data_IF_969403589640
#
_entry.id   IF_969403589640
#
_cell.length_a   1.000
_cell.length_b   1.000
_cell.length_c   1.000
_cell.angle_alpha   90.00
_cell.angle_beta   90.00
_cell.angle_gamma   90.00
#
_symmetry.space_group_name_H-M   'P 1'
#
loop_
_entity.id
_entity.type
_entity.pdbx_description
1 polymer ?
#
# COMPACT_ATOMS: atom_id res chain seq x y z
N UNK A 1 31.69 42.14 -8.87
CA UNK A 1 32.43 40.84 -8.84
C UNK A 1 31.88 39.98 -9.16
N UNK A 2 31.43 39.33 -10.02
CA UNK A 2 30.52 38.14 -10.15
C UNK A 2 31.70 37.12 -10.40
N UNK A 3 31.54 36.03 -9.45
CA UNK A 3 32.18 34.95 -9.31
C UNK A 3 31.56 33.89 -10.25
N UNK A 4 31.90 33.54 -11.65
CA UNK A 4 31.76 32.70 -12.48
C UNK A 4 31.61 31.16 -11.74
N UNK A 5 31.40 30.36 -10.70
CA UNK A 5 31.48 29.12 -10.23
C UNK A 5 31.39 28.01 -11.77
N UNK A 6 32.79 28.07 -12.53
CA UNK A 6 32.66 26.67 -13.56
C UNK A 6 32.83 25.39 -13.12
N UNK A 7 31.60 24.54 -13.07
CA UNK A 7 31.93 23.23 -12.25
C UNK A 7 32.04 22.75 -13.37
N UNK A 8 33.73 21.79 -13.23
CA UNK A 8 34.04 21.09 -14.23
C UNK A 8 33.35 20.00 -14.51
N UNK A 9 33.18 19.50 -15.73
CA UNK A 9 32.13 18.29 -16.05
C UNK A 9 32.40 16.95 -15.69
N UNK A 10 33.23 17.00 -15.10
CA UNK A 10 33.41 15.65 -14.14
C UNK A 10 32.56 16.03 -13.02
N UNK A 11 32.12 16.88 -12.56
CA UNK A 11 30.87 17.37 -10.79
C UNK A 11 30.23 17.28 -11.48
N UNK A 12 29.53 17.16 -12.89
CA UNK A 12 28.04 16.63 -13.10
C UNK A 12 28.21 15.46 -13.61
N UNK A 13 29.26 14.82 -14.17
CA UNK A 13 28.91 13.18 -14.10
C UNK A 13 28.90 12.55 -12.60
N UNK A 14 29.83 13.08 -11.93
CA UNK A 14 30.14 12.63 -10.22
C UNK A 14 28.31 12.97 -9.76
N UNK A 15 27.86 14.00 -9.91
CA UNK A 15 26.80 14.68 -9.26
C UNK A 15 25.08 13.66 -10.25
N UNK A 16 25.17 13.48 -11.26
CA UNK A 16 24.54 12.37 -11.90
C UNK A 16 24.82 11.25 -11.35
N UNK A 17 25.53 10.59 -11.93
CA UNK A 17 26.26 9.31 -11.02
C UNK A 17 25.74 9.00 -9.59
N UNK A 18 26.14 9.79 -8.48
CA UNK A 18 25.28 10.05 -7.32
C UNK A 18 23.61 10.19 -7.36
N UNK A 19 23.35 10.87 -8.02
CA UNK A 19 21.68 10.72 -8.24
C UNK A 19 21.14 9.39 -8.85
N UNK A 20 21.55 8.61 -10.06
CA UNK A 20 21.57 7.34 -10.09
C UNK A 20 21.30 6.62 -9.22
N UNK A 21 22.72 6.47 -8.36
CA UNK A 21 22.91 5.66 -7.28
C UNK A 21 21.88 5.70 -5.88
N UNK A 22 21.14 6.93 -5.64
CA UNK A 22 20.56 7.29 -4.93
C UNK A 22 19.31 6.55 -5.32
N UNK A 23 18.78 6.74 -6.22
CA UNK A 23 17.15 5.99 -7.34
C UNK A 23 17.42 5.22 -7.14
N UNK A 24 18.63 4.30 -7.81
CA UNK A 24 18.56 2.78 -7.23
C UNK A 24 18.58 2.09 -6.52
N UNK A 25 19.16 2.89 -4.93
CA UNK A 25 18.93 2.47 -4.07
C UNK A 25 17.39 2.46 -3.28
N UNK A 26 16.57 3.09 -3.49
CA UNK A 26 14.98 2.75 -4.03
C UNK A 26 14.77 2.83 -2.70
N UNK A 27 14.34 4.39 -2.35
CA UNK A 27 13.79 5.04 -1.12
C UNK A 27 12.20 4.80 -1.50
N UNK A 28 11.86 3.92 -2.18
CA UNK A 28 10.36 3.51 -2.78
C UNK A 28 9.60 2.77 -2.71
N UNK A 29 10.59 1.86 -0.97
CA UNK A 29 9.26 0.94 -0.54
C UNK A 29 8.42 1.34 0.43
N UNK A 30 7.16 0.95 0.27
CA UNK A 30 6.48 1.34 1.26
C UNK A 30 6.68 0.63 2.68
N UNK A 31 7.42 1.09 3.48
CA UNK A 31 6.98 0.34 5.00
C UNK A 31 5.92 0.15 4.91
N UNK A 32 5.26 -0.61 5.74
CA UNK A 32 4.17 -1.23 6.49
C UNK A 32 4.61 -0.05 7.81
N UNK A 33 3.87 0.94 8.01
CA UNK A 33 3.60 2.15 9.41
C UNK A 33 4.14 1.22 10.30
N UNK A 34 4.56 1.02 11.17
CA UNK A 34 5.42 1.08 12.64
C UNK A 34 3.99 0.36 13.05
N UNK A 35 3.29 -0.41 13.66
CA UNK A 35 2.41 -0.59 14.59
C UNK A 35 1.60 0.49 15.23
N UNK A 36 0.87 0.93 15.70
CA UNK A 36 0.28 2.32 16.29
C UNK A 36 -0.28 1.56 17.77
N UNK A 37 0.14 1.97 18.72
CA UNK A 37 -0.22 1.14 19.82
C UNK A 37 -2.02 2.02 20.35
N UNK A 38 -2.19 3.22 19.62
CA UNK A 38 -3.40 4.31 20.22
C UNK A 38 -4.63 3.22 19.08
N UNK A 39 -4.38 3.06 17.75
CA UNK A 39 -5.26 3.00 17.03
C UNK A 39 -5.44 1.06 17.64
N UNK A 40 -4.83 0.41 17.76
CA UNK A 40 -5.61 -1.11 18.75
C UNK A 40 -6.15 -0.86 19.40
N UNK A 41 -6.12 0.56 20.20
CA UNK A 41 -7.67 0.36 21.34
C UNK A 41 -8.84 0.71 20.59
N UNK A 42 -9.09 1.33 19.75
CA UNK A 42 -10.09 1.89 19.25
C UNK A 42 -10.65 0.47 18.78
N UNK A 43 -12.24 0.64 18.44
CA UNK A 43 -13.49 -1.02 18.34
C UNK A 43 -13.71 -0.32 17.08
N UNK A 44 -13.57 -0.94 16.31
CA UNK A 44 -15.03 -0.81 15.36
C UNK A 44 -16.65 -0.57 15.92
N UNK A 45 -17.08 0.75 15.88
CA UNK A 45 -18.17 1.01 16.12
C UNK A 45 -19.90 0.36 15.66
N UNK A 46 -19.52 -0.36 14.87
CA UNK A 46 -20.57 -1.51 14.29
C UNK A 46 -20.01 -2.64 14.87
N UNK A 47 -21.30 -3.33 15.67
CA UNK A 47 -21.00 -4.57 15.38
C UNK A 47 -20.87 -6.15 14.89
N UNK A 48 -20.34 -6.80 15.27
CA UNK A 48 -20.52 -7.99 13.88
C UNK A 48 -21.54 -8.56 14.33
N UNK A 49 -23.37 -8.12 13.50
CA UNK A 49 -24.46 -9.23 13.67
C UNK A 49 -24.70 -9.82 12.48
N UNK A 50 -25.36 -10.80 12.29
CA UNK A 50 -25.67 -11.00 10.75
C UNK A 50 -26.58 -9.90 9.49
N UNK A 51 -26.95 -8.70 10.67
CA UNK A 51 -27.07 -7.74 9.49
C UNK A 51 -26.31 -6.86 9.12
N UNK A 52 -25.14 -6.52 10.09
CA UNK A 52 -23.69 -6.03 9.74
C UNK A 52 -23.18 -6.58 8.38
N UNK A 53 -22.74 -7.65 8.89
CA UNK A 53 -22.29 -8.91 8.09
C UNK A 53 -22.75 -9.11 6.54
N UNK A 54 -24.41 -8.99 6.43
CA UNK A 54 -24.85 -8.84 5.61
C UNK A 54 -24.67 -7.97 4.75
N UNK A 55 -24.75 -6.83 5.35
CA UNK A 55 -24.72 -5.32 4.99
C UNK A 55 -23.25 -5.11 4.00
N UNK A 56 -21.99 -5.44 4.79
CA UNK A 56 -20.58 -5.54 4.37
C UNK A 56 -20.71 -6.63 3.19
N UNK A 57 -21.28 -7.99 3.17
CA UNK A 57 -21.21 -8.60 2.32
C UNK A 57 -21.65 -7.68 0.62
N UNK A 58 -23.19 -7.28 0.53
CA UNK A 58 -23.42 -6.82 -0.08
C UNK A 58 -22.54 -5.34 -0.74
N UNK A 59 -21.94 -4.92 0.36
CA UNK A 59 -20.83 -3.68 -0.13
C UNK A 59 -19.63 -4.01 -0.88
N UNK A 60 -19.01 -5.25 -0.48
CA UNK A 60 -17.65 -5.84 -0.63
C UNK A 60 -18.27 -6.95 -2.35
N UNK A 61 -19.65 -7.20 -2.83
CA UNK A 61 -19.82 -7.61 -4.12
C UNK A 61 -20.03 -6.82 -5.15
N UNK A 62 -20.37 -5.18 -4.41
CA UNK A 62 -20.85 -4.06 -5.40
C UNK A 62 -19.39 -3.40 -5.35
N UNK A 63 -18.42 -2.97 -4.99
CA UNK A 63 -17.09 -2.23 -4.70
C UNK A 63 -16.14 -2.63 -4.58
N UNK A 64 -15.84 -4.34 -4.18
CA UNK A 64 -14.36 -4.81 -4.14
C UNK A 64 -14.62 -5.98 -5.10
N UNK A 65 -15.01 -6.88 -5.15
CA UNK A 65 -15.55 -8.53 -5.63
C UNK A 65 -14.81 -7.89 -6.94
N UNK A 66 -14.98 -6.73 -8.10
CA UNK A 66 -14.21 -6.82 -9.41
C UNK A 66 -13.17 -6.90 -9.68
N UNK A 67 -12.29 -6.26 -8.36
CA UNK A 67 -10.80 -6.64 -8.71
C UNK A 67 -10.28 -7.81 -8.05
N UNK A 68 -11.03 -7.70 -6.62
CA UNK A 68 -10.35 -8.93 -5.54
C UNK A 68 -10.92 -10.55 -5.75
N UNK A 69 -12.22 -10.50 -6.64
CA UNK A 69 -13.16 -11.61 -6.92
C UNK A 69 -14.13 -11.63 -6.06
N UNK A 70 -15.13 -12.43 -6.46
CA UNK A 70 -16.58 -13.02 -5.56
C UNK A 70 -15.88 -13.60 -4.13
N UNK A 71 -14.95 -14.57 -4.18
CA UNK A 71 -14.60 -14.88 -2.95
C UNK A 71 -13.21 -14.76 -2.14
N UNK A 72 -12.71 -13.30 -2.69
CA UNK A 72 -11.82 -12.25 -2.24
C UNK A 72 -10.50 -13.46 -2.19
N UNK A 73 -10.35 -13.64 -3.11
CA UNK A 73 -9.04 -14.58 -3.56
C UNK A 73 -8.08 -13.47 -4.15
N UNK A 74 -8.33 -12.40 -4.79
CA UNK A 74 -7.38 -11.53 -5.74
C UNK A 74 -7.59 -11.80 -7.04
N UNK A 75 -8.57 -12.16 -7.59
CA UNK A 75 -8.81 -13.02 -8.96
C UNK A 75 -10.08 -12.55 -9.96
N UNK A 76 -10.35 -11.56 -9.50
CA UNK A 76 -11.23 -10.35 -9.48
C UNK A 76 -11.49 -10.02 -11.50
N UNK A 77 -12.43 -9.78 -12.32
CA UNK A 77 -12.28 -9.87 -13.81
C UNK A 77 -11.94 -8.34 -13.86
N UNK A 78 -11.27 -7.27 -13.17
CA UNK A 78 -10.37 -6.06 -13.42
C UNK A 78 -9.26 -6.39 -12.59
N UNK A 79 -8.45 -7.14 -12.07
CA UNK A 79 -7.21 -7.24 -11.30
C UNK A 79 -6.09 -7.00 -12.26
N UNK A 80 -5.50 -5.97 -11.58
CA UNK A 80 -4.75 -5.78 -12.86
C UNK A 80 -3.84 -6.72 -13.28
N UNK A 81 -3.12 -7.21 -14.77
CA UNK A 81 -2.34 -7.72 -15.02
C UNK A 81 -0.85 -8.15 -14.45
N UNK A 82 -0.47 -7.13 -14.35
CA UNK A 82 1.01 -7.04 -13.47
C UNK A 82 1.05 -7.24 -12.30
N UNK A 83 0.44 -7.00 -11.32
CA UNK A 83 -0.16 -6.82 -9.95
C UNK A 83 -1.46 -7.53 -9.51
N UNK A 84 -1.51 -8.74 -8.52
CA UNK A 84 -2.74 -9.29 -8.15
C UNK A 84 -3.14 -8.15 -6.56
N UNK A 85 -4.30 -7.96 -6.69
CA UNK A 85 -4.92 -7.74 -5.28
C UNK A 85 -4.63 -8.87 -4.48
N UNK A 86 -4.42 -8.54 -3.50
CA UNK A 86 -3.86 -10.09 -2.07
C UNK A 86 -5.25 -10.47 -1.93
N UNK A 87 -4.94 -11.98 -1.73
CA UNK A 87 -6.22 -12.93 -1.49
C UNK A 87 -6.42 -12.28 0.39
N UNK A 88 -7.59 -12.17 0.82
CA UNK A 88 -8.15 -12.20 1.57
C UNK A 88 -8.43 -12.68 2.42
N UNK A 89 -8.56 -14.01 1.98
CA UNK A 89 -8.69 -14.96 2.65
C UNK A 89 -7.65 -16.07 3.45
N UNK A 90 -6.43 -15.72 2.91
CA UNK A 90 -5.33 -16.44 3.27
C UNK A 90 -4.76 -16.03 4.70
N UNK A 91 -4.03 -16.35 5.30
CA UNK A 91 -2.88 -16.26 6.79
C UNK A 91 -2.39 -15.23 6.64
N UNK A 92 -1.85 -14.39 4.84
CA UNK A 92 -1.08 -14.09 4.53
C UNK A 92 -1.50 -12.13 4.67
N UNK A 93 -1.30 -11.59 6.61
CA UNK A 93 -1.90 -10.39 6.73
C UNK A 93 -0.94 -9.17 6.56
N UNK A 94 -0.97 -8.11 6.02
CA UNK A 94 0.69 -6.94 5.34
C UNK A 94 -0.18 -6.20 6.11
N UNK A 95 -1.26 -6.07 6.69
CA UNK A 95 -1.38 -4.31 6.87
C UNK A 95 -2.41 -4.26 8.00
N UNK A 96 -1.88 -4.15 9.67
CA UNK A 96 -2.83 -3.95 10.63
C UNK A 96 -3.80 -4.82 11.44
N UNK A 97 -3.02 -5.24 12.58
CA UNK A 97 -4.06 -6.49 12.67
C UNK A 97 -5.12 -6.45 14.04
N UNK A 98 -5.51 -4.97 13.88
CA UNK A 98 -6.94 -4.97 14.73
C UNK A 98 -7.70 -3.91 13.83
N UNK A 99 -9.15 -3.94 14.10
CA UNK A 99 -9.95 -2.97 13.55
C UNK A 99 -9.90 -1.39 12.96
N UNK A 100 -9.05 -0.75 14.20
CA UNK A 100 -8.77 0.17 14.67
C UNK A 100 -7.07 0.57 13.74
N UNK A 101 -6.23 -0.20 13.48
CA UNK A 101 -5.51 -0.49 12.61
C UNK A 101 -5.56 -0.12 11.28
N UNK A 102 -6.92 -0.51 10.27
CA UNK A 102 -7.43 -0.59 9.53
C UNK A 102 -7.99 0.31 8.84
#
# INVERSE_FOLDING_TARGET
>A
MRRTSNFPISFLVFAYLALVLVVATGQGRQETPAPNPEARKLKNPVPATPKSTKAGEQTFQRFCAPCHGKDAKGDGPTAPKDSHPPNLTDDVWTHGSTDGEI
#
